data_IF_939939892103
#
_entry.id   IF_939939892103
#
_cell.length_a   1.000
_cell.length_b   1.000
_cell.length_c   1.000
_cell.angle_alpha   90.00
_cell.angle_beta   90.00
_cell.angle_gamma   90.00
#
_symmetry.space_group_name_H-M   'P 1'
#
loop_
_entity.id
_entity.type
_entity.pdbx_description
1 polymer ?
#
# COMPACT_ATOMS: atom_id res chain seq x y z
N UNK A 1 -66.50 22.55 17.59
CA UNK A 1 -64.86 22.14 18.35
C UNK A 1 -64.37 20.80 17.89
N UNK A 2 -63.96 20.59 17.14
CA UNK A 2 -63.17 19.38 16.82
C UNK A 2 -61.77 19.41 17.41
N UNK A 3 -61.23 19.12 18.16
CA UNK A 3 -60.38 18.94 18.80
C UNK A 3 -58.77 18.32 17.76
N UNK A 4 -57.97 18.77 17.62
CA UNK A 4 -56.68 18.60 17.00
C UNK A 4 -55.79 18.25 17.84
N UNK A 5 -55.58 16.92 18.29
CA UNK A 5 -54.27 16.44 18.54
C UNK A 5 -53.83 15.26 17.69
N UNK A 6 -52.58 15.68 17.17
CA UNK A 6 -51.72 14.66 16.56
C UNK A 6 -50.44 14.64 17.85
N UNK A 7 -50.58 13.46 17.99
CA UNK A 7 -49.42 12.84 19.01
C UNK A 7 -48.22 13.07 18.33
N UNK A 8 -46.94 13.68 18.74
CA UNK A 8 -45.39 13.89 18.93
C UNK A 8 -44.81 12.46 17.85
N UNK A 9 -45.06 12.14 16.74
CA UNK A 9 -44.66 11.79 15.88
C UNK A 9 -43.05 11.90 15.62
N UNK A 10 -41.94 11.59 16.63
CA UNK A 10 -40.35 11.71 15.79
C UNK A 10 -40.06 11.17 14.93
N UNK A 11 -40.00 11.58 13.37
CA UNK A 11 -39.59 11.28 12.42
C UNK A 11 -38.07 11.12 13.10
N UNK A 12 -38.28 9.57 13.08
CA UNK A 12 -36.77 8.96 12.61
C UNK A 12 -36.06 9.01 11.06
N UNK A 13 -35.14 10.21 10.88
CA UNK A 13 -34.43 9.88 9.83
C UNK A 13 -33.21 9.17 10.11
N UNK A 14 -33.45 8.06 9.55
CA UNK A 14 -31.85 6.79 9.48
C UNK A 14 -32.05 7.08 7.88
N UNK A 15 -30.69 7.91 7.51
CA UNK A 15 -29.57 7.92 7.06
C UNK A 15 -29.81 6.48 5.93
N UNK A 16 -29.94 6.54 4.47
CA UNK A 16 -29.60 5.71 4.03
C UNK A 16 -28.02 4.93 4.06
N UNK A 17 -28.12 3.71 4.65
CA UNK A 17 -26.61 3.26 4.54
C UNK A 17 -25.75 3.41 2.90
N UNK A 18 -24.55 4.00 2.84
CA UNK A 18 -23.98 4.27 1.87
C UNK A 18 -23.78 2.59 1.11
N UNK A 19 -24.01 2.41 -0.17
CA UNK A 19 -23.70 1.29 -1.17
C UNK A 19 -22.63 0.72 -0.79
N UNK A 20 -22.35 -0.53 -0.43
CA UNK A 20 -20.50 -0.96 -0.27
C UNK A 20 -20.26 -0.53 -1.58
N UNK A 21 -20.70 -0.34 -2.61
CA UNK A 21 -19.68 -0.13 -4.11
C UNK A 21 -19.31 1.62 -3.95
N UNK A 22 -19.59 2.44 -3.31
CA UNK A 22 -19.30 3.68 -3.04
C UNK A 22 -18.28 4.23 -1.52
N UNK A 23 -17.67 2.85 -1.41
CA UNK A 23 -16.89 2.64 -0.35
C UNK A 23 -15.61 2.29 -0.24
N UNK A 24 -14.76 3.42 -0.01
CA UNK A 24 -13.22 2.27 0.15
C UNK A 24 -13.00 1.30 1.60
N UNK A 25 -12.51 0.72 0.20
CA UNK A 25 -12.52 -0.82 1.71
C UNK A 25 -11.78 -0.44 2.73
N UNK A 26 -10.13 0.20 2.35
CA UNK A 26 -9.39 0.23 2.92
C UNK A 26 -9.32 1.38 4.20
N UNK A 27 -10.09 2.62 3.96
CA UNK A 27 -10.48 3.44 4.91
C UNK A 27 -11.60 3.69 5.41
N UNK A 28 -12.94 3.18 4.79
CA UNK A 28 -14.38 3.14 5.21
C UNK A 28 -14.93 4.36 4.78
N UNK A 29 -14.17 5.78 4.10
CA UNK A 29 -14.67 6.61 3.98
C UNK A 29 -15.70 6.82 2.33
N UNK A 30 -17.14 7.45 2.48
CA UNK A 30 -17.34 7.13 1.35
C UNK A 30 -17.19 8.24 0.71
N UNK A 31 -16.28 7.96 -0.50
CA UNK A 31 -15.53 9.01 -1.38
C UNK A 31 -16.96 9.58 -2.36
N UNK A 32 -16.39 10.41 -2.75
CA UNK A 32 -16.98 11.24 -4.04
C UNK A 32 -16.47 10.12 -5.06
N UNK A 33 -17.96 9.75 -5.73
CA UNK A 33 -17.60 8.69 -7.10
C UNK A 33 -16.44 8.63 -7.29
N UNK A 34 -15.86 10.60 -7.79
CA UNK A 34 -14.83 10.55 -8.66
C UNK A 34 -13.49 10.65 -8.32
N UNK A 35 -13.47 10.05 -7.00
CA UNK A 35 -12.18 9.93 -5.93
C UNK A 35 -12.44 8.32 -6.12
N UNK A 36 -13.21 7.40 -6.85
CA UNK A 36 -13.23 6.22 -6.01
C UNK A 36 -12.76 5.29 -6.81
N UNK A 37 -11.47 4.53 -7.01
CA UNK A 37 -10.88 3.30 -7.79
C UNK A 37 -11.88 2.07 -7.60
N UNK A 38 -12.69 1.65 -9.04
CA UNK A 38 -13.57 0.61 -8.41
C UNK A 38 -13.11 -0.56 -9.61
N UNK A 39 -12.48 -1.51 -8.64
CA UNK A 39 -11.90 -2.46 -8.67
C UNK A 39 -13.22 -3.77 -9.14
N UNK A 40 -12.78 -5.21 -9.65
CA UNK A 40 -13.84 -6.16 -9.58
C UNK A 40 -14.23 -6.91 -8.25
N UNK A 41 -12.82 -6.90 -7.40
CA UNK A 41 -13.34 -7.08 -6.00
C UNK A 41 -13.51 -6.49 -4.78
N UNK A 42 -13.16 -5.24 -5.10
CA UNK A 42 -12.70 -4.19 -3.96
C UNK A 42 -12.39 -2.71 -4.53
N UNK A 43 -12.91 -1.75 -3.45
CA UNK A 43 -12.59 -0.12 -4.14
C UNK A 43 -11.74 0.45 -3.22
N UNK A 44 -10.51 1.22 -3.72
CA UNK A 44 -10.01 2.26 -3.45
C UNK A 44 -9.56 3.34 -3.34
N UNK A 45 -9.63 3.98 -2.70
CA UNK A 45 -10.08 5.82 -2.67
C UNK A 45 -8.59 6.02 -3.68
N UNK A 46 -8.09 7.60 -3.55
CA UNK A 46 -6.85 7.35 -4.04
C UNK A 46 -5.89 8.14 -3.30
N UNK A 47 -6.35 8.31 -2.15
CA UNK A 47 -5.62 8.70 -0.74
C UNK A 47 -5.18 7.50 -0.31
N UNK A 48 -6.01 6.45 -0.41
CA UNK A 48 -5.19 5.07 0.21
C UNK A 48 -4.56 4.21 -0.75
N UNK A 49 -4.93 4.86 -1.97
CA UNK A 49 -3.69 4.23 -3.49
C UNK A 49 -2.15 4.80 -3.03
N UNK A 50 -2.56 5.73 -3.08
CA UNK A 50 -1.12 6.96 -3.34
C UNK A 50 -0.29 6.69 -1.76
N UNK A 51 -0.89 6.06 -0.31
CA UNK A 51 -0.10 5.51 0.79
C UNK A 51 0.18 4.32 0.63
N UNK A 52 -0.58 3.21 -0.36
CA UNK A 52 -0.11 2.19 -0.50
C UNK A 52 1.12 2.24 -1.51
N UNK A 53 0.98 3.13 -2.78
CA UNK A 53 2.14 3.42 -3.46
C UNK A 53 3.71 3.47 -2.50
N UNK A 54 3.79 4.80 -1.48
CA UNK A 54 4.54 5.10 -1.01
C UNK A 54 5.19 4.41 0.06
N UNK A 55 4.41 3.50 0.49
CA UNK A 55 4.70 2.19 1.47
C UNK A 55 5.24 0.75 0.83
N UNK A 56 4.37 0.75 -0.25
CA UNK A 56 5.28 0.02 -1.64
C UNK A 56 6.68 0.20 -1.44
N UNK A 57 6.91 1.68 -1.91
CA UNK A 57 8.43 2.27 -2.80
C UNK A 57 9.33 2.41 -1.45
N UNK A 58 8.65 2.19 -0.30
CA UNK A 58 9.58 2.33 0.98
C UNK A 58 10.27 0.78 1.03
N UNK A 59 9.42 -0.07 1.41
CA UNK A 59 9.52 -1.50 1.21
C UNK A 59 10.92 -1.98 0.11
N UNK A 60 10.15 -1.53 -0.95
CA UNK A 60 11.32 -1.79 -2.07
C UNK A 60 12.59 -1.37 -1.93
N UNK A 61 13.11 -0.24 -0.99
CA UNK A 61 14.25 0.60 -0.47
C UNK A 61 14.62 -0.29 0.38
N UNK A 62 13.69 -0.51 1.48
CA UNK A 62 14.83 -0.88 2.87
C UNK A 62 14.95 -2.54 1.93
N UNK A 63 14.44 -3.55 1.02
CA UNK A 63 14.77 -4.49 0.73
C UNK A 63 16.03 -4.58 -0.20
N UNK A 64 16.68 -3.29 -1.70
CA UNK A 64 17.55 -2.49 -1.89
C UNK A 64 18.70 -2.56 -0.63
N UNK A 65 17.94 -1.56 0.21
CA UNK A 65 19.33 -1.65 1.04
C UNK A 65 20.11 -2.51 1.65
N UNK A 66 19.31 -3.23 2.18
CA UNK A 66 19.44 -5.02 2.71
C UNK A 66 20.37 -5.70 1.64
N UNK A 67 19.90 -5.80 0.71
CA UNK A 67 20.69 -6.44 -0.56
C UNK A 67 21.94 -6.14 -0.52
N UNK A 68 22.22 -4.49 -0.31
CA UNK A 68 23.58 -4.17 -0.77
C UNK A 68 24.10 -3.97 0.06
N UNK A 69 23.59 -4.21 1.63
CA UNK A 69 24.42 -4.18 3.03
C UNK A 69 25.03 -5.60 3.46
N UNK A 70 24.56 -6.60 2.16
CA UNK A 70 24.70 -7.93 2.13
C UNK A 70 25.87 -8.37 1.51
N UNK A 71 25.89 -7.49 0.46
CA UNK A 71 27.12 -7.02 -0.86
C UNK A 71 28.28 -6.75 -0.21
N UNK A 72 28.28 -5.37 0.57
CA UNK A 72 29.32 -5.21 1.57
C UNK A 72 29.55 -5.86 1.78
N UNK A 73 29.02 -6.45 3.07
CA UNK A 73 29.35 -7.70 4.18
C UNK A 73 30.29 -8.68 3.23
N UNK A 74 29.91 -9.20 1.74
CA UNK A 74 30.64 -10.46 1.00
C UNK A 74 31.93 -9.35 1.06
N UNK A 75 31.74 -8.48 0.32
CA UNK A 75 33.38 -7.60 0.09
C UNK A 75 33.66 -7.42 0.84
N UNK A 76 33.92 -7.06 2.43
CA UNK A 76 34.27 -6.69 3.64
C UNK A 76 34.95 -8.11 3.83
N UNK A 77 34.29 -9.14 3.84
CA UNK A 77 34.89 -10.16 4.17
C UNK A 77 35.85 -11.16 3.72
N UNK A 78 36.08 -10.47 1.84
CA UNK A 78 37.12 -11.11 0.73
C UNK A 78 38.17 -10.14 0.40
N UNK A 79 38.22 -8.47 1.31
CA UNK A 79 39.04 -8.16 0.98
C UNK A 79 40.06 -8.12 1.03
N UNK A 80 40.25 -8.86 2.43
CA UNK A 80 41.32 -9.27 3.12
C UNK A 80 42.57 -9.96 1.74
N UNK A 81 41.77 -10.62 0.66
CA UNK A 81 42.45 -11.23 -0.21
C UNK A 81 42.64 -10.91 -1.66
N UNK A 82 42.27 -9.41 -1.68
CA UNK A 82 42.61 -7.93 -2.96
C UNK A 82 42.48 -8.78 -4.25
N UNK A 83 41.92 -10.09 -4.63
CA UNK A 83 41.87 -10.20 -6.06
C UNK A 83 40.03 -10.06 -6.67
N UNK A 84 40.07 -8.55 -7.00
CA UNK A 84 38.70 -8.44 -7.64
C UNK A 84 38.43 -9.68 -8.81
N UNK A 85 38.73 -10.45 -9.10
CA UNK A 85 38.25 -11.01 -9.72
C UNK A 85 37.85 -12.57 -9.17
N UNK A 86 38.36 -12.74 -7.77
CA UNK A 86 37.56 -13.25 -7.06
C UNK A 86 35.98 -12.94 -6.17
N UNK A 87 35.96 -11.81 -5.74
CA UNK A 87 34.93 -10.86 -5.26
C UNK A 87 33.92 -10.90 -6.70
N UNK A 88 34.00 -10.42 -8.12
CA UNK A 88 33.03 -10.50 -9.20
C UNK A 88 32.65 -12.17 -9.45
N UNK A 89 33.55 -13.23 -8.97
CA UNK A 89 32.85 -14.28 -9.69
C UNK A 89 31.66 -14.77 -8.64
N UNK A 90 32.11 -14.90 -7.26
CA UNK A 90 31.58 -14.34 -5.78
C UNK A 90 30.20 -14.19 -6.06
N UNK A 91 30.32 -12.18 -6.52
CA UNK A 91 28.46 -11.91 -6.88
C UNK A 91 28.26 -12.23 -7.58
N UNK A 92 28.78 -12.86 -9.03
CA UNK A 92 27.95 -13.90 -9.54
C UNK A 92 27.33 -15.17 -9.35
N UNK A 93 27.85 -15.66 -8.39
CA UNK A 93 27.45 -17.09 -7.91
C UNK A 93 26.40 -17.00 -7.11
N UNK A 94 25.86 -15.82 -6.35
CA UNK A 94 25.31 -15.42 -5.64
C UNK A 94 24.39 -14.48 -6.02
N UNK A 95 24.22 -14.46 -6.92
CA UNK A 95 22.94 -14.35 -8.52
C UNK A 95 22.80 -12.59 -8.79
N UNK A 96 23.72 -12.14 -8.14
CA UNK A 96 23.94 -10.57 -8.02
C UNK A 96 24.37 -10.49 -9.56
N UNK A 97 22.75 -10.25 -10.72
CA UNK A 97 23.42 -9.64 -11.91
C UNK A 97 22.78 -8.26 -12.18
N UNK A 98 23.03 -7.92 -12.97
CA UNK A 98 22.27 -6.73 -14.09
C UNK A 98 21.32 -7.01 -14.75
N UNK A 99 20.21 -6.40 -14.06
CA UNK A 99 18.76 -7.25 -15.03
C UNK A 99 18.38 -6.06 -16.01
N UNK A 100 18.56 -6.93 -16.98
CA UNK A 100 18.16 -5.23 -18.20
C UNK A 100 16.45 -5.03 -18.45
#
# INVERSE_FOLDING_TARGET
MNSFTHHNQIMNFTLPEPDPRNVCNFCGGSGSKDNLIQGKAANICFECSDLAKEIADEKRKEIAEKEIKEIIRLIEGYAVKNDSADIASLLYQAGYRKVE
#
